data_IF_680144069812
#
_entry.id   IF_680144069812
#
_cell.length_a   1.000
_cell.length_b   1.000
_cell.length_c   1.000
_cell.angle_alpha   90.00
_cell.angle_beta   90.00
_cell.angle_gamma   90.00
#
_symmetry.space_group_name_H-M   'P 1'
#
loop_
_entity.id
_entity.type
_entity.pdbx_description
1 polymer ?
#
# COMPACT_ATOMS: atom_id res chain seq x y z
N UNK A 1 38.16 -24.30 -23.32
CA UNK A 1 37.06 -23.08 -23.47
C UNK A 1 35.70 -23.72 -21.98
N UNK A 2 36.21 -23.05 -20.97
CA UNK A 2 35.33 -23.34 -19.99
C UNK A 2 34.21 -21.96 -19.62
N UNK A 3 32.89 -21.83 -20.44
CA UNK A 3 31.98 -21.21 -19.79
C UNK A 3 31.40 -21.23 -18.86
N UNK A 4 31.82 -20.33 -17.52
CA UNK A 4 31.07 -20.18 -16.47
C UNK A 4 30.42 -18.78 -16.16
N UNK A 5 29.33 -19.03 -16.60
CA UNK A 5 28.59 -17.08 -16.72
C UNK A 5 28.41 -17.19 -15.40
N UNK A 6 28.61 -15.85 -15.40
CA UNK A 6 28.48 -15.15 -14.09
C UNK A 6 27.51 -14.87 -13.44
N UNK A 7 27.11 -14.55 -11.98
CA UNK A 7 25.62 -14.02 -11.40
C UNK A 7 24.94 -13.41 -12.12
N UNK A 8 23.58 -13.67 -11.74
CA UNK A 8 22.49 -13.17 -11.83
C UNK A 8 22.35 -13.11 -10.12
N UNK A 9 22.46 -11.63 -9.25
CA UNK A 9 21.86 -10.58 -9.63
C UNK A 9 19.91 -11.17 -9.14
N UNK A 10 19.99 -10.43 -7.10
CA UNK A 10 19.29 -9.65 -6.85
C UNK A 10 17.23 -10.14 -6.88
N UNK A 11 17.33 -10.90 -5.70
CA UNK A 11 15.59 -10.91 -5.43
C UNK A 11 15.55 -11.12 -3.88
N UNK A 12 16.54 -10.02 -3.23
CA UNK A 12 15.87 -9.71 -1.99
C UNK A 12 15.13 -8.32 -1.78
N UNK A 13 13.98 -8.04 -1.80
CA UNK A 13 12.79 -7.37 -1.97
C UNK A 13 13.52 -7.13 -0.39
N UNK A 14 14.40 -5.87 -0.19
CA UNK A 14 14.66 -4.92 0.76
C UNK A 14 12.90 -4.97 1.63
N UNK A 15 12.27 -5.73 2.65
CA UNK A 15 11.44 -4.95 3.53
C UNK A 15 12.27 -4.30 3.97
N UNK A 16 11.28 -3.07 3.71
CA UNK A 16 11.79 -1.58 4.33
C UNK A 16 10.48 -1.40 5.20
N UNK A 17 11.48 -2.22 6.52
CA UNK A 17 10.64 -2.00 7.72
C UNK A 17 10.82 -0.70 8.02
N UNK A 18 10.13 0.40 6.83
CA UNK A 18 9.95 1.86 7.12
C UNK A 18 9.77 2.07 8.67
N UNK A 19 10.37 2.61 9.83
CA UNK A 19 10.54 2.65 10.88
C UNK A 19 8.97 3.71 10.89
N UNK A 20 7.52 3.40 10.04
CA UNK A 20 6.94 4.29 9.97
C UNK A 20 6.72 4.38 11.27
N UNK A 21 6.42 6.09 11.19
CA UNK A 21 6.23 7.35 12.57
C UNK A 21 4.32 6.85 12.47
N UNK A 22 4.28 7.00 14.02
CA UNK A 22 2.59 6.85 13.99
C UNK A 22 1.54 7.33 12.91
N UNK A 23 2.02 8.45 12.53
CA UNK A 23 1.14 9.55 11.44
C UNK A 23 1.37 8.76 10.46
N UNK A 24 2.16 8.25 9.82
CA UNK A 24 2.50 7.72 8.26
C UNK A 24 1.22 6.34 8.67
N UNK A 25 1.78 5.57 9.43
CA UNK A 25 1.08 4.45 9.73
C UNK A 25 -0.22 4.65 9.21
N UNK A 26 -1.15 5.22 10.42
CA UNK A 26 -2.37 6.10 9.89
C UNK A 26 -2.85 6.29 8.83
N UNK A 27 -1.69 7.21 7.76
CA UNK A 27 -2.62 7.20 6.49
C UNK A 27 -2.20 6.26 5.76
N UNK A 28 -1.26 5.15 5.86
CA UNK A 28 -1.29 3.39 4.83
C UNK A 28 -2.60 3.17 5.20
N UNK A 29 -3.07 3.07 6.43
CA UNK A 29 -4.23 2.17 7.12
C UNK A 29 -5.64 2.96 6.14
N UNK A 30 -5.14 4.43 6.37
CA UNK A 30 -6.45 4.78 5.96
C UNK A 30 -6.32 4.96 4.13
N UNK A 31 -5.34 5.10 3.28
CA UNK A 31 -5.06 4.71 1.88
C UNK A 31 -5.85 2.84 1.82
N UNK A 32 -5.26 1.88 2.42
CA UNK A 32 -5.48 1.27 2.51
C UNK A 32 -7.24 0.94 2.16
N UNK A 33 -7.63 1.00 3.66
CA UNK A 33 -9.61 0.79 3.62
C UNK A 33 -9.72 1.57 2.68
N UNK A 34 -9.95 3.14 2.15
CA UNK A 34 -10.32 3.85 0.78
C UNK A 34 -9.50 2.96 -0.47
N UNK A 35 -8.98 2.10 -0.70
CA UNK A 35 -8.80 1.36 -1.66
C UNK A 35 -10.11 0.42 -1.30
N UNK A 36 -10.01 -0.72 -0.47
CA UNK A 36 -10.58 -1.45 -0.38
C UNK A 36 -12.46 -1.03 -0.65
N UNK A 37 -13.30 0.09 -0.02
CA UNK A 37 -14.29 0.49 0.49
C UNK A 37 -14.12 1.19 -0.86
N UNK A 38 -13.73 1.79 -2.10
CA UNK A 38 -13.75 1.61 -3.86
C UNK A 38 -13.75 0.83 -4.49
N UNK A 39 -12.81 -0.59 -3.89
CA UNK A 39 -13.54 -1.65 -4.88
C UNK A 39 -14.80 -2.03 -4.01
N UNK A 40 -15.18 -2.31 -3.11
CA UNK A 40 -15.98 -2.77 -3.00
C UNK A 40 -17.19 -2.19 -3.40
N UNK A 41 -17.10 -0.65 -3.38
CA UNK A 41 -18.68 0.07 -3.93
C UNK A 41 -18.67 -0.03 -5.86
N UNK A 42 -17.15 -1.36 -6.54
CA UNK A 42 -17.73 -1.04 -7.69
C UNK A 42 -16.87 -0.62 -8.52
N UNK A 43 -15.77 0.25 -7.90
CA UNK A 43 -14.90 0.95 -8.48
C UNK A 43 -15.22 2.74 -9.10
N UNK A 44 -16.12 2.75 -8.35
CA UNK A 44 -17.43 3.88 -9.09
C UNK A 44 -16.38 5.04 -9.03
N UNK A 45 -16.20 5.70 -10.59
CA UNK A 45 -15.24 6.90 -10.44
C UNK A 45 -15.63 8.62 -10.04
N UNK A 46 -15.01 8.97 -9.65
CA UNK A 46 -15.19 10.24 -8.60
C UNK A 46 -15.73 10.18 -7.06
N UNK A 47 -15.81 8.73 -6.36
CA UNK A 47 -16.35 8.62 -5.00
C UNK A 47 -14.88 8.78 -4.28
N UNK A 48 -13.71 8.49 -4.94
CA UNK A 48 -12.06 8.65 -4.13
C UNK A 48 -12.24 9.47 -2.76
N UNK A 49 -13.00 10.49 -2.94
CA UNK A 49 -12.68 11.79 -1.91
C UNK A 49 -13.67 11.18 -0.77
N UNK A 50 -14.91 10.29 -0.58
CA UNK A 50 -15.71 10.44 0.33
C UNK A 50 -15.71 8.83 0.08
N UNK A 51 -14.90 8.35 -0.23
CA UNK A 51 -13.96 6.81 0.25
C UNK A 51 -13.02 7.03 1.42
N UNK A 52 -12.31 8.09 0.87
CA UNK A 52 -11.20 8.30 2.05
C UNK A 52 -11.74 8.64 3.15
N UNK A 53 -12.46 9.23 3.10
CA UNK A 53 -13.26 10.38 4.56
C UNK A 53 -13.69 9.12 5.14
N UNK A 54 -14.40 8.47 4.67
CA UNK A 54 -15.07 7.00 5.38
C UNK A 54 -13.62 6.30 5.52
N UNK A 55 -12.75 5.92 5.16
CA UNK A 55 -11.59 5.54 5.68
C UNK A 55 -11.25 5.70 6.82
N UNK A 56 -10.40 6.59 7.30
CA UNK A 56 -10.19 7.56 7.68
C UNK A 56 -10.96 7.79 9.32
N UNK A 57 -12.40 8.20 9.18
CA UNK A 57 -13.67 7.89 10.46
C UNK A 57 -13.50 6.47 10.63
N UNK A 58 -12.92 5.07 9.72
CA UNK A 58 -12.87 4.10 10.63
C UNK A 58 -11.79 3.43 10.81
N UNK A 59 -10.57 4.43 10.61
CA UNK A 59 -9.44 4.00 11.05
C UNK A 59 -9.27 4.93 12.65
N UNK A 60 -10.24 5.91 12.74
CA UNK A 60 -9.66 6.74 13.71
C UNK A 60 -10.95 6.25 15.06
N UNK A 61 -12.01 5.16 15.09
CA UNK A 61 -12.96 4.80 15.88
C UNK A 61 -12.12 4.16 16.88
#
# INVERSE_FOLDING_TARGET
MAKGSKKAKEAETDLHEEEVTVPEQQTEEIRLAAYYLWEKKGKNHGSDVEDWIEAEDTVND
#
